data_IF_722329653428
#
_entry.id   IF_722329653428
#
_cell.length_a   1.000
_cell.length_b   1.000
_cell.length_c   1.000
_cell.angle_alpha   90.00
_cell.angle_beta   90.00
_cell.angle_gamma   90.00
#
_symmetry.space_group_name_H-M   'P 1'
#
loop_
_entity.id
_entity.type
_entity.pdbx_description
1 polymer ?
#
# COMPACT_ATOMS: atom_id res chain seq x y z
N UNK A 1 -41.71 -70.56 -18.85
CA UNK A 1 -40.77 -69.95 -17.83
C UNK A 1 -39.31 -70.00 -18.33
N UNK A 2 -38.95 -70.07 -19.06
CA UNK A 2 -37.00 -70.43 -19.88
C UNK A 2 -37.09 -68.73 -20.86
N UNK A 3 -38.48 -68.60 -21.50
CA UNK A 3 -38.01 -66.54 -22.09
C UNK A 3 -37.91 -65.67 -21.57
N UNK A 4 -37.84 -65.34 -20.24
CA UNK A 4 -38.28 -64.22 -19.72
C UNK A 4 -36.60 -63.93 -19.14
N UNK A 5 -35.71 -64.98 -19.00
CA UNK A 5 -34.56 -65.15 -18.32
C UNK A 5 -33.93 -64.66 -19.46
N UNK A 6 -33.69 -64.60 -20.99
CA UNK A 6 -33.35 -64.44 -21.88
C UNK A 6 -33.14 -62.82 -22.19
N UNK A 7 -34.59 -62.99 -22.34
CA UNK A 7 -35.04 -61.01 -22.27
C UNK A 7 -34.41 -60.10 -21.32
N UNK A 8 -34.11 -60.68 -19.90
CA UNK A 8 -33.45 -60.13 -19.20
C UNK A 8 -31.98 -59.56 -19.54
N UNK A 9 -31.27 -60.72 -19.99
CA UNK A 9 -29.80 -60.70 -20.02
C UNK A 9 -29.58 -60.03 -21.31
N UNK A 10 -30.87 -60.29 -22.12
CA UNK A 10 -30.02 -59.28 -23.28
C UNK A 10 -30.67 -57.36 -23.29
N UNK A 11 -31.96 -57.54 -22.40
CA UNK A 11 -31.69 -56.07 -21.99
C UNK A 11 -30.81 -55.55 -20.99
N UNK A 12 -30.26 -56.15 -19.92
CA UNK A 12 -29.01 -55.72 -19.30
C UNK A 12 -27.83 -55.18 -20.00
N UNK A 13 -27.21 -56.53 -20.94
CA UNK A 13 -26.12 -55.91 -21.68
C UNK A 13 -26.65 -54.60 -22.91
N UNK A 14 -27.84 -54.30 -23.28
CA UNK A 14 -27.79 -53.68 -24.55
C UNK A 14 -27.88 -52.18 -23.73
N UNK A 15 -28.65 -52.24 -22.14
CA UNK A 15 -28.29 -51.04 -21.36
C UNK A 15 -26.98 -50.69 -20.93
N UNK A 16 -25.52 -51.81 -20.56
CA UNK A 16 -24.72 -51.84 -20.19
C UNK A 16 -23.83 -51.15 -21.14
N UNK A 17 -24.33 -51.44 -22.57
CA UNK A 17 -23.53 -51.44 -23.64
C UNK A 17 -23.74 -50.04 -24.10
N UNK A 18 -25.28 -49.32 -23.98
CA UNK A 18 -25.45 -47.67 -24.09
C UNK A 18 -24.83 -46.49 -23.20
N UNK A 19 -24.78 -47.44 -21.77
CA UNK A 19 -23.86 -47.10 -20.68
C UNK A 19 -22.32 -46.70 -21.02
N UNK A 20 -21.55 -47.83 -21.27
CA UNK A 20 -20.18 -47.49 -21.74
C UNK A 20 -20.37 -47.12 -22.98
N UNK A 21 -20.83 -46.33 -23.72
CA UNK A 21 -20.56 -45.22 -25.32
C UNK A 21 -21.10 -44.25 -24.47
N UNK A 22 -22.11 -43.82 -23.47
CA UNK A 22 -22.10 -42.52 -23.25
C UNK A 22 -21.40 -41.98 -21.96
N UNK A 23 -20.70 -43.24 -21.45
CA UNK A 23 -19.40 -42.24 -19.85
C UNK A 23 -18.89 -41.65 -20.60
N UNK A 24 -18.24 -42.04 -21.96
CA UNK A 24 -16.70 -41.19 -22.25
C UNK A 24 -17.54 -40.38 -23.00
N UNK A 25 -18.55 -39.89 -23.16
CA UNK A 25 -19.30 -38.77 -24.42
C UNK A 25 -19.54 -37.80 -22.84
N UNK A 26 -20.11 -38.03 -21.60
CA UNK A 26 -20.14 -37.37 -20.15
C UNK A 26 -18.49 -36.84 -19.78
N UNK A 27 -17.62 -37.79 -19.89
CA UNK A 27 -16.63 -36.94 -19.20
C UNK A 27 -15.90 -36.19 -20.19
N UNK A 28 -16.25 -36.00 -21.88
CA UNK A 28 -15.59 -35.41 -22.96
C UNK A 28 -16.38 -33.72 -22.43
N UNK A 29 -17.68 -33.88 -22.30
CA UNK A 29 -18.79 -33.09 -22.03
C UNK A 29 -18.11 -31.94 -20.93
N UNK A 30 -18.13 -32.99 -19.44
CA UNK A 30 -17.46 -32.28 -18.59
C UNK A 30 -16.01 -31.76 -18.70
N UNK A 31 -15.04 -32.19 -19.56
CA UNK A 31 -13.99 -31.80 -19.41
C UNK A 31 -13.73 -30.59 -20.20
N UNK A 32 -15.08 -30.39 -21.31
CA UNK A 32 -15.10 -29.08 -22.14
C UNK A 32 -15.51 -27.86 -21.24
N UNK A 33 -16.69 -28.52 -20.43
CA UNK A 33 -17.27 -27.27 -19.33
C UNK A 33 -16.53 -27.02 -18.32
N UNK A 34 -15.16 -28.03 -18.20
CA UNK A 34 -14.24 -27.32 -16.87
C UNK A 34 -13.36 -26.56 -17.73
N UNK A 35 -12.95 -26.85 -19.25
CA UNK A 35 -12.26 -25.83 -20.07
C UNK A 35 -12.87 -24.47 -20.21
N UNK A 36 -13.94 -24.47 -20.20
CA UNK A 36 -14.67 -22.96 -21.01
C UNK A 36 -15.10 -22.04 -19.56
N UNK A 37 -15.42 -23.06 -18.37
CA UNK A 37 -14.88 -22.15 -16.90
C UNK A 37 -13.84 -21.67 -16.89
N UNK A 38 -12.61 -22.69 -17.16
CA UNK A 38 -11.18 -21.98 -16.56
C UNK A 38 -10.36 -20.90 -17.78
N UNK A 39 -11.57 -20.61 -18.16
CA UNK A 39 -11.02 -19.76 -19.59
C UNK A 39 -11.36 -18.28 -19.61
N UNK A 40 -12.04 -17.88 -18.53
CA UNK A 40 -12.79 -16.86 -18.29
C UNK A 40 -11.96 -16.20 -16.87
N UNK A 41 -11.65 -15.08 -17.23
CA UNK A 41 -10.94 -14.62 -15.73
C UNK A 41 -11.39 -12.45 -15.84
N UNK A 42 -11.68 -13.01 -14.68
CA UNK A 42 -12.21 -10.71 -14.47
C UNK A 42 -10.97 -9.97 -14.21
N UNK A 43 -10.66 -8.94 -14.49
CA UNK A 43 -9.52 -7.89 -14.00
C UNK A 43 -10.61 -6.86 -13.29
N UNK A 44 -10.27 -6.35 -12.30
CA UNK A 44 -10.49 -5.52 -11.36
C UNK A 44 -10.71 -4.47 -11.52
N UNK A 45 -11.12 -3.22 -12.04
CA UNK A 45 -11.08 -1.89 -12.47
C UNK A 45 -9.94 -1.17 -12.16
N UNK A 46 -9.11 -0.32 -12.29
CA UNK A 46 -7.92 0.13 -12.51
C UNK A 46 -6.52 -1.06 -12.26
N UNK A 47 -6.85 -2.08 -12.99
CA UNK A 47 -5.64 -2.84 -12.90
C UNK A 47 -5.95 -3.51 -13.96
N UNK A 48 -4.31 -3.50 -14.79
CA UNK A 48 -3.92 -4.24 -15.79
C UNK A 48 -3.87 -5.78 -15.57
N UNK A 49 -4.36 -6.54 -16.89
CA UNK A 49 -3.95 -8.16 -16.37
C UNK A 49 -3.06 -8.28 -17.01
N UNK A 50 -2.02 -9.38 -16.95
CA UNK A 50 -1.34 -9.64 -17.58
C UNK A 50 -1.24 -11.03 -17.91
N UNK A 51 -1.11 -11.51 -18.80
CA UNK A 51 -0.93 -12.88 -19.75
C UNK A 51 0.29 -13.55 -19.41
N UNK A 52 0.58 -14.69 -18.67
CA UNK A 52 1.45 -15.69 -19.23
C UNK A 52 1.30 -16.95 -18.96
N UNK A 53 1.90 -17.73 -20.56
CA UNK A 53 2.12 -19.12 -20.67
C UNK A 53 2.86 -19.94 -20.17
N UNK A 54 3.14 -20.70 -19.59
CA UNK A 54 3.86 -21.63 -18.94
C UNK A 54 5.16 -20.69 -18.54
N UNK A 55 4.99 -19.30 -17.57
CA UNK A 55 6.08 -18.71 -17.50
C UNK A 55 6.44 -17.36 -18.18
N UNK A 56 6.45 -17.79 -19.81
CA UNK A 56 6.27 -16.12 -20.67
C UNK A 56 4.96 -15.86 -20.71
N UNK A 57 5.57 -14.30 -20.31
CA UNK A 57 4.55 -13.52 -20.85
C UNK A 57 4.41 -13.14 -22.44
N UNK A 58 3.11 -12.97 -22.46
CA UNK A 58 2.15 -12.63 -23.85
C UNK A 58 2.16 -11.22 -24.27
N UNK A 59 1.79 -10.88 -25.08
CA UNK A 59 1.94 -9.43 -25.64
C UNK A 59 0.58 -8.48 -25.33
N UNK A 60 -0.27 -9.53 -25.14
CA UNK A 60 -1.66 -8.89 -25.08
C UNK A 60 -1.74 -8.69 -23.81
N UNK A 61 -2.56 -7.48 -23.01
CA UNK A 61 -2.53 -7.27 -22.31
C UNK A 61 -4.09 -7.51 -21.94
N UNK A 62 -4.49 -7.70 -20.71
CA UNK A 62 -6.42 -7.71 -20.01
C UNK A 62 -7.02 -6.69 -19.79
N UNK A 63 -7.50 -5.71 -20.09
CA UNK A 63 -7.99 -4.60 -19.64
C UNK A 63 -9.01 -4.80 -18.50
N UNK A 64 -9.76 -3.83 -17.81
CA UNK A 64 -10.53 -3.80 -16.71
C UNK A 64 -11.79 -4.39 -17.09
N UNK A 65 -12.38 -5.59 -16.75
CA UNK A 65 -13.62 -6.26 -16.48
C UNK A 65 -13.90 -8.18 -16.85
N UNK A 66 -14.58 -8.59 -17.58
CA UNK A 66 -15.03 -10.15 -17.72
C UNK A 66 -13.53 -10.25 -19.38
N UNK A 67 -12.59 -10.73 -18.98
CA UNK A 67 -11.85 -11.46 -20.36
C UNK A 67 -12.04 -13.24 -20.41
N UNK A 68 -11.75 -12.89 -21.77
CA UNK A 68 -11.31 -14.52 -22.20
C UNK A 68 -9.89 -14.54 -22.23
N UNK A 69 -9.23 -16.03 -21.74
CA UNK A 69 -7.73 -16.15 -21.85
C UNK A 69 -8.26 -17.81 -22.28
N UNK A 70 -6.70 -18.41 -22.93
CA UNK A 70 -6.85 -19.72 -22.71
C UNK A 70 -6.78 -20.92 -21.12
N UNK A 71 -7.10 -21.76 -20.84
CA UNK A 71 -6.86 -22.19 -20.05
C UNK A 71 -5.49 -22.76 -19.03
N UNK A 72 -4.47 -22.63 -20.19
CA UNK A 72 -3.15 -22.41 -19.83
C UNK A 72 -2.52 -21.53 -19.33
N UNK A 73 -3.26 -20.37 -19.39
CA UNK A 73 -3.06 -18.89 -19.42
C UNK A 73 -3.14 -18.77 -18.05
N UNK A 74 -1.93 -17.85 -17.31
CA UNK A 74 -2.33 -17.03 -15.98
C UNK A 74 -2.24 -15.87 -15.98
N UNK A 75 -3.34 -15.01 -15.27
CA UNK A 75 -3.26 -13.51 -15.37
C UNK A 75 -2.55 -13.01 -13.85
N UNK A 76 -1.54 -12.22 -14.34
CA UNK A 76 -1.33 -11.51 -13.28
C UNK A 76 -1.84 -10.14 -13.38
N UNK A 77 -2.57 -9.91 -12.37
CA UNK A 77 -3.02 -8.63 -11.84
C UNK A 77 -2.83 -7.60 -11.49
N UNK A 78 -2.00 -6.18 -12.42
CA UNK A 78 -1.00 -5.49 -11.92
C UNK A 78 -2.30 -3.91 -11.11
N UNK A 79 -1.91 -3.75 -9.83
CA UNK A 79 -3.37 -2.08 -9.80
C UNK A 79 -2.05 -1.04 -10.49
N UNK A 80 -2.81 -0.19 -11.00
CA UNK A 80 -2.46 0.63 -11.76
C UNK A 80 -3.19 2.12 -10.72
N UNK A 81 -3.58 1.93 -10.04
CA UNK A 81 -4.31 3.08 -9.39
C UNK A 81 -3.00 3.66 -8.56
N UNK A 82 -3.39 4.81 -8.58
CA UNK A 82 -2.09 5.58 -7.20
C UNK A 82 -2.01 4.88 -5.58
N UNK A 83 -1.20 4.58 -5.47
CA UNK A 83 -0.43 3.83 -4.24
C UNK A 83 -0.04 4.69 -3.04
N UNK A 84 -0.13 4.74 -2.13
CA UNK A 84 1.06 5.31 -0.89
C UNK A 84 1.84 4.29 -0.44
N UNK A 85 3.26 4.76 -0.36
CA UNK A 85 3.89 4.22 0.62
C UNK A 85 4.66 5.14 1.45
N UNK A 86 4.78 4.87 2.76
CA UNK A 86 5.40 5.72 3.76
C UNK A 86 6.84 4.54 3.98
N UNK A 87 7.91 5.33 3.96
CA UNK A 87 9.22 4.84 4.19
C UNK A 87 10.29 5.45 5.15
N UNK A 88 10.74 4.62 6.31
CA UNK A 88 12.01 5.53 6.94
C UNK A 88 13.28 4.90 6.35
N UNK A 89 14.28 6.32 6.47
CA UNK A 89 15.04 6.67 5.78
C UNK A 89 16.50 6.89 7.03
N UNK A 90 17.13 6.15 6.88
CA UNK A 90 18.21 7.23 7.62
C UNK A 90 19.48 8.08 6.89
N UNK A 91 19.53 9.02 7.14
CA UNK A 91 21.06 9.81 6.28
C UNK A 91 21.43 10.89 7.31
N UNK A 92 22.30 11.28 6.89
CA UNK A 92 23.48 11.84 7.36
C UNK A 92 23.54 13.66 6.33
N UNK A 93 23.42 14.63 7.22
CA UNK A 93 23.10 16.08 6.63
C UNK A 93 24.44 16.44 6.27
N UNK A 94 25.17 17.42 5.53
CA UNK A 94 26.52 17.92 5.79
C UNK A 94 27.07 17.94 6.68
N UNK A 95 26.37 18.40 7.49
CA UNK A 95 27.57 18.48 9.04
C UNK A 95 27.49 17.57 9.33
N UNK A 96 26.98 16.30 9.43
CA UNK A 96 27.70 14.77 9.87
C UNK A 96 26.33 14.86 10.61
N UNK A 97 25.29 15.11 10.70
CA UNK A 97 24.55 15.12 12.48
C UNK A 97 23.28 13.55 11.27
N UNK A 98 22.95 12.71 12.22
CA UNK A 98 22.27 11.88 11.68
C UNK A 98 20.80 12.20 11.58
N UNK A 99 20.18 11.61 10.36
CA UNK A 99 19.02 12.10 10.30
C UNK A 99 17.70 11.30 10.27
N UNK A 100 16.76 10.74 11.09
CA UNK A 100 15.79 10.45 10.27
C UNK A 100 14.40 10.32 9.77
N UNK A 101 14.16 10.20 8.50
CA UNK A 101 13.41 10.44 7.82
C UNK A 101 12.18 9.85 7.36
N UNK A 102 11.21 9.87 7.50
CA UNK A 102 9.93 9.45 6.74
C UNK A 102 9.27 10.26 5.70
N UNK A 103 9.20 9.25 4.92
CA UNK A 103 8.70 9.90 3.17
C UNK A 103 7.53 9.12 2.80
N UNK A 104 6.46 10.38 2.45
CA UNK A 104 5.46 9.39 1.80
C UNK A 104 5.54 9.64 0.51
N UNK A 105 5.64 8.92 -0.46
CA UNK A 105 5.60 8.36 -1.93
C UNK A 105 4.29 7.73 -2.35
N UNK A 106 3.90 8.64 -3.18
CA UNK A 106 2.44 8.65 -4.38
C UNK A 106 2.65 8.24 -5.10
N UNK A 107 2.37 6.43 -6.18
CA UNK A 107 2.76 6.37 -7.47
C UNK A 107 1.94 5.37 -7.72
N UNK A 108 2.32 4.95 -9.00
CA UNK A 108 1.37 4.38 -9.76
C UNK A 108 1.88 4.09 -11.38
N UNK A 109 1.43 2.57 -11.87
CA UNK A 109 2.41 2.07 -12.94
C UNK A 109 0.98 2.50 -14.40
N UNK A 110 1.73 2.78 -15.33
CA UNK A 110 1.60 3.18 -16.46
C UNK A 110 0.76 1.42 -16.91
N UNK A 111 -0.53 1.64 -17.62
CA UNK A 111 -0.70 0.82 -17.75
C UNK A 111 -0.27 0.11 -19.39
N UNK A 112 0.09 0.78 -19.97
CA UNK A 112 0.52 0.68 -21.03
C UNK A 112 2.19 -0.08 -21.29
N UNK A 113 2.95 0.53 -20.43
CA UNK A 113 4.05 -0.36 -19.93
C UNK A 113 4.10 -1.38 -18.56
N UNK A 114 2.87 -1.39 -18.25
CA UNK A 114 2.62 -2.52 -16.87
C UNK A 114 3.06 -3.94 -17.40
N UNK A 115 3.00 -4.66 -18.82
CA UNK A 115 3.51 -5.80 -19.38
C UNK A 115 4.94 -5.74 -19.15
N UNK A 116 5.68 -4.58 -19.57
CA UNK A 116 6.92 -4.74 -20.00
C UNK A 116 7.55 -4.56 -18.48
N UNK A 117 7.52 -4.11 -17.93
CA UNK A 117 7.53 -3.85 -16.14
C UNK A 117 7.56 -5.01 -15.75
N UNK A 118 6.06 -5.88 -15.66
CA UNK A 118 6.55 -7.36 -15.29
C UNK A 118 7.25 -7.90 -15.79
N UNK A 119 7.73 -8.12 -16.91
CA UNK A 119 8.44 -8.47 -17.78
C UNK A 119 10.14 -8.20 -17.58
N UNK A 120 10.17 -7.03 -17.45
CA UNK A 120 11.75 -6.69 -16.96
C UNK A 120 11.95 -7.02 -15.12
N UNK A 121 10.87 -6.79 -14.07
CA UNK A 121 11.08 -6.71 -12.94
C UNK A 121 9.96 -7.39 -12.18
N UNK A 122 9.37 -7.84 -12.68
CA UNK A 122 8.06 -8.70 -11.82
C UNK A 122 7.41 -7.88 -10.88
N UNK A 123 6.68 -8.31 -10.35
CA UNK A 123 5.42 -7.91 -9.51
C UNK A 123 5.96 -6.76 -7.75
N UNK A 124 7.15 -7.12 -7.91
CA UNK A 124 7.92 -6.34 -7.00
C UNK A 124 8.73 -5.04 -6.93
N UNK A 125 8.75 -4.34 -8.41
CA UNK A 125 8.99 -3.37 -8.37
C UNK A 125 9.35 -2.03 -7.66
N UNK A 126 8.17 -2.28 -6.89
CA UNK A 126 8.43 -1.28 -5.45
C UNK A 126 9.84 -1.52 -4.93
N UNK A 127 9.64 -2.63 -4.40
CA UNK A 127 11.50 -3.12 -3.60
C UNK A 127 12.58 -3.24 -4.80
N UNK A 128 12.41 -3.28 -5.95
CA UNK A 128 13.65 -3.66 -6.58
C UNK A 128 13.54 -2.23 -7.23
N UNK A 129 12.68 -1.26 -7.80
CA UNK A 129 13.23 0.03 -7.92
C UNK A 129 13.46 1.08 -7.94
N UNK A 130 11.85 1.00 -7.36
CA UNK A 130 11.47 3.14 -6.43
C UNK A 130 12.20 2.83 -5.03
N UNK A 131 12.12 1.82 -3.94
CA UNK A 131 12.67 2.21 -3.27
C UNK A 131 14.72 2.80 -3.02
N UNK A 132 14.97 1.60 -3.90
CA UNK A 132 16.75 1.78 -3.88
C UNK A 132 17.15 3.66 -4.70
N UNK A 133 15.75 3.61 -6.11
CA UNK A 133 16.34 5.08 -6.30
C UNK A 133 15.87 6.11 -5.15
N UNK A 134 15.03 5.84 -4.29
CA UNK A 134 14.54 7.19 -3.51
C UNK A 134 15.47 6.69 -2.39
N UNK A 135 15.68 5.63 -1.65
CA UNK A 135 16.63 6.10 -0.86
C UNK A 135 18.29 6.60 -1.25
N UNK A 136 18.40 6.55 -2.55
CA UNK A 136 20.16 7.39 -3.30
C UNK A 136 19.43 8.67 -3.09
N UNK A 137 18.64 9.22 -3.62
CA UNK A 137 18.16 9.97 -4.26
C UNK A 137 18.22 10.84 -2.96
N UNK A 138 17.57 10.66 -1.96
CA UNK A 138 17.20 11.18 -0.17
C UNK A 138 18.60 10.62 0.57
N UNK A 139 18.95 10.70 0.50
CA UNK A 139 20.62 10.46 0.95
C UNK A 139 21.37 11.36 0.08
N UNK A 140 21.46 11.56 -0.71
CA UNK A 140 21.90 12.67 -1.68
C UNK A 140 21.60 13.98 -1.49
N UNK A 141 20.49 14.17 -1.54
CA UNK A 141 19.65 15.58 -1.45
C UNK A 141 20.36 16.28 0.60
N UNK A 142 19.54 14.96 1.54
CA UNK A 142 20.05 15.68 2.91
C UNK A 142 21.32 15.82 3.04
N UNK A 143 22.66 14.92 2.24
CA UNK A 143 23.88 15.48 2.57
C UNK A 143 24.44 16.83 1.64
N UNK A 144 23.32 17.06 0.94
CA UNK A 144 23.53 18.72 0.97
C UNK A 144 23.85 19.72 1.45
N UNK A 145 22.47 19.68 2.27
CA UNK A 145 21.85 20.06 3.52
C UNK A 145 22.59 20.04 5.06
N UNK A 146 22.25 21.37 5.74
CA UNK A 146 23.10 21.41 7.34
C UNK A 146 21.42 20.69 7.46
N UNK A 147 21.48 20.59 9.08
CA UNK A 147 20.86 20.01 9.90
C UNK A 147 20.03 20.99 9.92
N UNK A 148 20.12 22.53 10.45
CA UNK A 148 19.23 23.83 10.39
C UNK A 148 19.15 23.81 9.09
N UNK A 149 19.42 23.63 8.45
CA UNK A 149 18.22 23.79 6.43
C UNK A 149 17.52 23.01 6.15
N UNK A 150 17.00 21.94 6.77
CA UNK A 150 16.38 20.77 6.56
C UNK A 150 15.37 21.00 7.34
N UNK A 151 15.40 21.80 8.45
CA UNK A 151 14.25 21.76 9.33
C UNK A 151 13.26 22.95 8.47
N UNK A 152 13.90 24.20 8.15
CA UNK A 152 12.90 24.91 7.24
C UNK A 152 13.01 24.76 5.70
N UNK A 153 13.32 23.85 5.45
CA UNK A 153 13.01 23.52 3.76
C UNK A 153 12.29 22.55 3.24
N UNK A 154 11.24 21.59 3.96
CA UNK A 154 10.96 20.70 3.68
C UNK A 154 9.60 20.77 2.03
N UNK A 155 9.38 21.59 1.70
CA UNK A 155 9.00 21.49 0.34
C UNK A 155 10.02 21.78 -1.15
N UNK A 156 11.17 22.08 -0.45
CA UNK A 156 12.40 22.31 -1.72
C UNK A 156 13.01 20.85 -1.64
N UNK A 157 13.56 20.50 -0.16
CA UNK A 157 13.91 18.79 -0.03
C UNK A 157 12.44 17.66 -1.01
N UNK A 158 11.54 17.89 -0.86
CA UNK A 158 10.49 17.06 -1.42
C UNK A 158 10.43 16.82 -3.22
N UNK A 159 10.85 18.46 -3.77
CA UNK A 159 10.63 18.99 -5.18
C UNK A 159 12.07 18.47 -5.53
N UNK A 160 13.10 18.26 -4.94
CA UNK A 160 14.59 18.05 -5.26
C UNK A 160 14.43 16.38 -5.77
N UNK A 161 14.29 15.83 -3.89
CA UNK A 161 14.15 14.22 -4.51
C UNK A 161 13.59 13.91 -5.52
N UNK A 162 11.82 14.48 -5.62
CA UNK A 162 10.96 14.22 -6.61
C UNK A 162 12.01 14.33 -8.10
N UNK A 163 12.92 15.49 -8.26
CA UNK A 163 13.42 15.79 -9.76
C UNK A 163 14.45 14.49 -9.91
N UNK A 164 14.99 14.14 -8.90
CA UNK A 164 15.73 13.14 -8.99
C UNK A 164 15.65 11.61 -9.42
N UNK A 165 14.25 11.55 -8.90
CA UNK A 165 13.82 10.24 -8.70
C UNK A 165 12.78 9.55 -9.67
N UNK A 166 11.95 10.93 -10.75
CA UNK A 166 11.20 10.58 -11.51
C UNK A 166 11.81 10.62 -12.62
N UNK A 167 12.87 11.16 -12.98
CA UNK A 167 13.43 10.42 -14.27
C UNK A 167 13.82 9.35 -14.46
N UNK A 168 14.31 8.12 -13.17
CA UNK A 168 14.77 7.37 -13.13
C UNK A 168 14.01 6.05 -13.26
N UNK A 169 12.50 6.45 -12.32
CA UNK A 169 11.58 5.31 -12.52
C UNK A 169 10.72 5.32 -13.73
N UNK A 170 10.83 6.00 -14.59
CA UNK A 170 9.51 6.87 -15.81
C UNK A 170 10.36 6.11 -16.59
N UNK A 171 11.27 5.37 -16.61
CA UNK A 171 11.90 4.47 -17.57
C UNK A 171 11.16 3.36 -17.73
N UNK A 172 10.85 2.63 -16.85
CA UNK A 172 10.42 1.71 -16.01
C UNK A 172 8.74 1.86 -16.40
N UNK A 173 7.85 2.68 -16.44
CA UNK A 173 6.87 3.40 -16.59
C UNK A 173 6.61 3.64 -15.40
N UNK A 174 7.02 3.57 -14.40
CA UNK A 174 6.68 3.51 -12.82
C UNK A 174 6.15 5.40 -13.24
N UNK A 175 5.01 5.81 -12.46
CA UNK A 175 4.76 7.48 -12.45
C UNK A 175 4.81 7.66 -10.99
N UNK A 176 5.48 8.44 -10.29
CA UNK A 176 5.65 9.43 -9.10
C UNK A 176 4.65 10.58 -9.42
N UNK A 177 3.34 10.17 -8.86
CA UNK A 177 2.59 11.75 -8.41
C UNK A 177 3.02 12.40 -7.35
N UNK A 178 3.11 12.18 -6.40
CA UNK A 178 4.20 12.90 -5.39
C UNK A 178 4.85 12.15 -4.30
N UNK A 179 5.74 13.33 -3.63
CA UNK A 179 6.62 12.87 -2.79
C UNK A 179 6.61 13.83 -1.83
N UNK A 180 6.92 13.34 -0.51
CA UNK A 180 6.25 14.38 0.74
C UNK A 180 7.50 13.48 1.48
N UNK A 181 8.18 14.65 1.96
CA UNK A 181 9.01 14.68 3.64
C UNK A 181 7.64 14.86 4.79
N UNK A 182 7.11 14.06 5.32
CA UNK A 182 6.23 13.79 6.46
C UNK A 182 7.43 14.34 8.05
N UNK A 183 8.46 13.76 8.04
CA UNK A 183 8.62 13.87 9.51
C UNK A 183 10.13 14.20 9.31
N UNK A 184 11.04 14.54 9.79
CA UNK A 184 12.32 15.15 10.27
C UNK A 184 13.03 14.98 11.45
N UNK A 185 12.89 13.78 11.99
CA UNK A 185 13.84 13.38 13.22
C UNK A 185 15.17 13.40 13.72
N UNK A 186 15.77 14.11 14.29
CA UNK A 186 17.15 14.26 14.56
C UNK A 186 17.58 13.50 16.21
N UNK A 187 18.82 13.11 16.18
CA UNK A 187 19.52 12.47 17.55
C UNK A 187 19.19 13.53 18.21
N UNK A 188 18.51 13.14 19.80
CA UNK A 188 18.46 13.19 21.23
C UNK A 188 19.72 14.48 21.75
N UNK A 189 21.41 13.88 20.87
CA UNK A 189 22.37 14.59 20.99
C UNK A 189 21.94 15.62 20.33
N UNK A 190 22.23 15.88 18.98
CA UNK A 190 22.01 17.08 18.41
C UNK A 190 20.87 18.01 18.65
N UNK A 191 19.40 17.36 19.16
CA UNK A 191 18.26 18.54 19.22
C UNK A 191 18.73 19.36 21.03
N UNK A 192 19.54 17.97 21.55
CA UNK A 192 19.54 18.93 23.11
C UNK A 192 21.44 20.42 22.82
N UNK A 193 21.59 19.77 21.33
CA UNK A 193 22.83 20.33 21.65
C UNK A 193 22.46 21.85 20.84
N UNK A 194 21.49 21.86 19.95
CA UNK A 194 20.71 23.42 19.26
C UNK A 194 19.67 24.04 20.69
N UNK A 195 19.09 23.21 21.68
CA UNK A 195 18.44 23.79 22.54
C UNK A 195 19.44 24.54 23.47
N UNK A 196 20.84 23.85 24.00
CA UNK A 196 21.36 24.43 24.18
C UNK A 196 22.38 26.01 23.53
N UNK A 197 22.28 25.49 22.23
CA UNK A 197 23.05 26.67 21.44
C UNK A 197 21.87 27.41 21.52
N UNK A 198 20.67 27.58 21.53
CA UNK A 198 19.77 28.27 21.80
C UNK A 198 19.30 29.55 22.76
N UNK A 199 19.79 28.40 23.78
CA UNK A 199 19.59 28.90 25.37
C UNK A 199 21.20 29.48 25.54
N UNK A 200 22.33 29.68 25.20
CA UNK A 200 23.45 30.17 24.87
C UNK A 200 23.41 31.53 23.97
N UNK A 201 22.42 31.17 22.92
CA UNK A 201 22.67 32.52 22.37
C UNK A 201 21.18 33.31 22.81
N UNK A 202 20.41 32.98 23.44
CA UNK A 202 19.25 33.58 24.03
C UNK A 202 19.91 34.67 24.93
N UNK A 203 21.18 33.47 26.12
CA UNK A 203 21.94 34.24 27.24
C UNK A 203 22.39 35.49 26.85
N UNK A 204 23.51 35.73 25.21
CA UNK A 204 24.15 36.34 25.17
C UNK A 204 23.23 37.37 24.75
N UNK A 205 22.00 37.35 23.95
CA UNK A 205 21.66 38.21 23.45
C UNK A 205 20.57 38.91 24.89
N UNK A 206 20.68 38.19 26.10
CA UNK A 206 19.83 38.73 27.32
C UNK A 206 21.13 39.65 28.09
N UNK A 207 22.16 39.00 28.12
CA UNK A 207 23.26 39.88 28.34
C UNK A 207 23.78 40.94 27.76
N UNK A 208 24.15 40.98 26.49
CA UNK A 208 23.64 42.17 25.54
C UNK A 208 23.06 43.15 25.68
N UNK A 209 21.61 43.03 25.64
CA UNK A 209 20.57 43.66 25.93
C UNK A 209 20.24 44.22 27.20
N UNK A 210 20.69 43.18 28.67
CA UNK A 210 20.75 43.92 30.06
C UNK A 210 22.10 44.90 30.04
N UNK A 211 22.95 45.09 29.25
CA UNK A 211 24.38 45.74 29.47
C UNK A 211 23.85 47.12 28.75
N UNK A 212 22.88 46.82 27.69
CA UNK A 212 22.38 47.80 27.07
C UNK A 212 21.44 49.06 27.54
N UNK A 213 20.45 47.93 28.23
CA UNK A 213 19.47 48.31 29.43
C UNK A 213 20.34 48.99 30.51
N UNK A 214 21.11 48.73 31.22
CA UNK A 214 21.98 49.30 31.90
C UNK A 214 22.40 50.82 31.77
N UNK A 215 22.65 51.23 30.94
CA UNK A 215 23.32 52.56 29.97
C UNK A 215 21.92 52.92 29.77
N UNK A 216 20.64 52.70 30.07
CA UNK A 216 19.71 52.97 29.09
C UNK A 216 18.43 53.30 30.57
N UNK A 217 18.52 52.55 31.58
CA UNK A 217 17.67 52.79 32.86
C UNK A 217 16.51 53.64 33.03
N UNK A 218 17.03 54.86 32.75
CA UNK A 218 15.76 56.03 33.07
C UNK A 218 14.66 56.08 32.12
N UNK A 219 14.61 55.23 30.61
CA UNK A 219 13.49 55.70 30.04
C UNK A 219 13.14 54.31 29.47
N UNK A 220 13.02 53.42 29.98
CA UNK A 220 12.31 52.39 29.42
C UNK A 220 11.93 51.35 30.09
N UNK A 221 11.13 52.17 31.60
CA UNK A 221 10.42 50.84 32.63
C UNK A 221 9.32 50.21 31.79
N UNK A 222 8.78 51.40 30.80
CA UNK A 222 7.42 51.37 30.83
C UNK A 222 7.74 50.69 29.09
N UNK A 223 8.96 50.12 27.84
CA UNK A 223 8.98 49.38 27.41
C UNK A 223 9.06 47.88 27.51
N UNK A 224 9.82 47.61 28.87
CA UNK A 224 9.88 46.18 29.46
C UNK A 224 8.86 45.68 29.43
N UNK A 225 7.27 46.53 29.97
CA UNK A 225 6.05 45.57 30.07
C UNK A 225 5.87 45.15 28.60
N UNK A 226 5.98 45.99 28.09
CA UNK A 226 5.61 45.55 25.87
C UNK A 226 6.14 44.40 25.62
N UNK A 227 7.36 44.51 25.79
CA UNK A 227 8.50 43.63 25.69
C UNK A 227 8.19 42.24 26.09
N UNK A 228 7.65 42.19 27.51
CA UNK A 228 7.56 41.09 28.00
C UNK A 228 6.37 39.89 27.88
N UNK A 229 5.10 41.08 27.85
CA UNK A 229 3.89 40.76 27.44
C UNK A 229 3.65 39.99 25.44
N UNK A 230 4.59 40.81 24.68
CA UNK A 230 4.99 40.66 23.45
C UNK A 230 5.31 38.67 23.61
N UNK A 231 6.46 38.84 23.94
CA UNK A 231 7.34 37.43 24.59
C UNK A 231 6.24 36.38 24.94
N UNK A 232 5.53 36.68 25.95
CA UNK A 232 4.59 35.44 26.39
C UNK A 232 3.11 35.44 25.33
N UNK A 233 3.30 36.56 24.69
CA UNK A 233 1.70 35.90 23.85
C UNK A 233 2.38 35.51 22.79
N UNK A 234 3.65 35.70 22.29
CA UNK A 234 4.72 34.80 21.06
C UNK A 234 4.63 33.07 21.71
N UNK A 235 5.10 32.62 23.27
CA UNK A 235 5.30 31.34 23.39
C UNK A 235 3.66 31.05 23.86
N UNK A 236 2.47 31.71 24.09
CA UNK A 236 1.12 31.12 23.93
C UNK A 236 0.78 30.66 22.44
N UNK A 237 1.27 31.41 21.60
CA UNK A 237 1.16 31.12 19.98
C UNK A 237 1.70 30.14 19.38
N UNK A 238 3.08 29.77 19.66
CA UNK A 238 3.79 29.11 19.40
C UNK A 238 3.42 27.42 20.11
N UNK A 239 3.23 27.60 21.66
CA UNK A 239 2.70 26.39 21.91
C UNK A 239 1.19 25.93 21.49
N UNK A 240 0.85 26.74 21.30
CA UNK A 240 -1.05 26.60 20.30
C UNK A 240 -0.65 25.64 19.30
N UNK A 241 0.47 26.62 18.17
CA UNK A 241 0.58 26.15 17.12
C UNK A 241 1.37 24.48 17.10
N UNK A 242 2.25 24.33 17.84
CA UNK A 242 3.11 22.94 18.45
C UNK A 242 1.58 22.16 19.09
N UNK A 243 0.78 22.32 19.59
CA UNK A 243 -0.64 21.26 19.75
C UNK A 243 -1.65 21.35 18.31
N UNK A 244 -1.57 22.08 17.61
CA UNK A 244 -2.17 21.97 16.54
C UNK A 244 -1.31 20.83 15.40
N UNK A 245 -0.16 21.25 16.06
CA UNK A 245 1.01 20.06 14.66
C UNK A 245 0.71 18.73 15.43
N UNK A 246 0.83 18.37 16.74
CA UNK A 246 0.61 17.33 16.89
C UNK A 246 -0.62 16.82 17.28
N UNK A 247 -1.88 17.29 16.83
CA UNK A 247 -3.45 17.00 16.72
C UNK A 247 -3.27 16.36 15.23
N UNK A 248 -2.47 17.34 14.34
CA UNK A 248 -2.69 17.19 12.98
C UNK A 248 -1.84 15.56 12.74
N UNK A 249 -0.87 15.52 13.42
CA UNK A 249 0.02 13.77 13.04
C UNK A 249 -0.80 13.43 13.56
N UNK A 250 -1.50 12.54 15.12
CA UNK A 250 -2.66 12.40 15.21
C UNK A 250 -3.75 11.78 14.07
N UNK A 251 -4.11 13.02 13.83
CA UNK A 251 -5.35 12.74 12.73
C UNK A 251 -4.78 11.90 11.76
N UNK A 252 -4.11 12.16 11.09
CA UNK A 252 -3.08 11.92 9.83
C UNK A 252 -2.76 10.35 10.33
N UNK A 253 -2.00 9.96 11.57
CA UNK A 253 -2.01 8.82 12.07
C UNK A 253 -3.21 7.23 12.23
N UNK A 254 -4.21 8.03 12.34
CA UNK A 254 -5.50 7.42 12.96
C UNK A 254 -6.23 7.39 11.40
N UNK A 255 -5.91 8.38 10.58
CA UNK A 255 -6.93 7.93 8.97
C UNK A 255 -5.83 7.16 8.51
N UNK A 256 -4.31 7.16 8.43
CA UNK A 256 -3.38 5.93 7.91
C UNK A 256 -3.53 4.53 8.10
N UNK A 257 -4.02 4.43 9.38
CA UNK A 257 -4.71 3.42 10.29
C UNK A 257 -5.82 2.29 9.75
N UNK A 258 -6.54 3.73 9.35
CA UNK A 258 -7.93 2.79 9.01
C UNK A 258 -8.20 2.53 7.20
N UNK A 259 -7.27 3.34 6.80
CA UNK A 259 -6.81 2.94 5.02
C UNK A 259 -6.27 1.80 5.11
N UNK A 260 -4.96 1.56 6.13
CA UNK A 260 -4.57 0.04 5.79
C UNK A 260 -5.31 -1.01 6.37
N UNK A 261 -6.19 -0.84 7.18
CA UNK A 261 -7.35 -1.62 7.93
C UNK A 261 -8.80 -2.11 6.63
N UNK A 262 -8.70 -0.75 6.06
CA UNK A 262 -9.69 -1.16 5.11
C UNK A 262 -9.40 -2.15 3.70
N UNK A 263 -7.70 -1.47 3.14
CA UNK A 263 -7.22 -2.52 2.20
C UNK A 263 -7.29 -3.76 2.19
N UNK A 264 -6.89 -4.05 4.00
CA UNK A 264 -6.51 -5.37 4.58
C UNK A 264 -8.46 -6.30 4.27
N UNK A 265 -9.31 -5.83 4.87
CA UNK A 265 -10.44 -5.99 4.57
C UNK A 265 -10.67 -6.33 3.26
N UNK A 266 -10.63 -5.21 2.16
CA UNK A 266 -10.73 -5.38 0.90
C UNK A 266 -10.13 -6.56 0.11
N UNK A 267 -8.97 -7.01 0.92
CA UNK A 267 -8.14 -8.02 0.08
C UNK A 267 -8.61 -9.29 0.54
N UNK A 268 -8.81 -9.16 1.73
CA UNK A 268 -10.09 -10.77 2.81
C UNK A 268 -11.19 -10.51 2.06
N UNK A 269 -11.95 -9.88 1.91
CA UNK A 269 -13.01 -10.04 0.74
C UNK A 269 -12.76 -10.74 -0.69
N UNK A 270 -11.99 -9.83 -1.68
CA UNK A 270 -11.30 -10.62 -2.51
C UNK A 270 -11.05 -12.18 -2.62
N UNK A 271 -10.28 -12.56 -1.34
CA UNK A 271 -10.03 -13.53 -1.65
C UNK A 271 -11.38 -15.02 -0.86
N UNK A 272 -12.07 -14.01 -0.48
CA UNK A 272 -13.28 -15.13 0.28
C UNK A 272 -14.26 -14.98 -0.84
N UNK A 273 -13.78 -16.17 -1.52
CA UNK A 273 -14.66 -17.04 -2.98
C UNK A 273 -15.68 -17.67 -1.66
N UNK A 274 -16.93 -18.27 -2.07
CA UNK A 274 -18.02 -18.83 -1.45
C UNK A 274 -17.22 -20.13 -1.34
N UNK A 275 -15.94 -20.91 -1.77
CA UNK A 275 -15.57 -22.09 -1.36
C UNK A 275 -14.43 -22.06 -0.77
N UNK A 276 -13.80 -20.53 -0.38
CA UNK A 276 -13.03 -20.25 0.69
C UNK A 276 -13.78 -20.33 1.86
N UNK A 277 -15.01 -20.04 1.71
CA UNK A 277 -15.78 -19.89 3.06
C UNK A 277 -16.36 -21.05 3.24
N UNK A 278 -16.60 -22.15 2.70
CA UNK A 278 -17.40 -23.34 2.66
C UNK A 278 -16.01 -24.08 3.39
N UNK A 279 -14.63 -23.99 3.00
CA UNK A 279 -13.58 -24.62 3.34
C UNK A 279 -13.68 -24.33 4.93
N UNK A 280 -13.18 -23.11 5.47
CA UNK A 280 -13.28 -22.52 6.28
C UNK A 280 -14.28 -22.73 7.63
N UNK A 281 -15.59 -23.06 7.04
CA UNK A 281 -16.61 -23.28 7.72
C UNK A 281 -16.73 -24.78 8.00
N UNK A 282 -16.18 -25.43 7.65
CA UNK A 282 -15.90 -27.55 7.53
C UNK A 282 -14.58 -27.49 8.21
N UNK A 283 -13.35 -26.05 8.11
CA UNK A 283 -11.91 -26.89 9.21
C UNK A 283 -12.46 -26.14 11.08
N UNK A 284 -13.89 -25.30 10.61
CA UNK A 284 -14.40 -24.60 12.27
C UNK A 284 -15.64 -25.23 13.00
N UNK A 285 -15.88 -26.26 11.72
CA UNK A 285 -16.94 -27.35 12.21
C UNK A 285 -16.48 -28.28 13.10
N UNK A 286 -17.44 -28.28 14.72
CA UNK A 286 -17.33 -29.28 15.72
C UNK A 286 -17.77 -30.57 15.70
N UNK A 287 -18.42 -31.11 14.00
CA UNK A 287 -18.99 -32.03 13.91
C UNK A 287 -20.60 -32.56 13.87
N UNK A 288 -21.04 -30.61 14.71
CA UNK A 288 -22.56 -30.88 15.10
C UNK A 288 -23.05 -30.17 14.50
N UNK A 289 -24.67 -30.96 13.52
CA UNK A 289 -25.30 -30.25 12.81
C UNK A 289 -26.07 -29.24 13.36
N UNK A 290 -26.65 -27.92 13.31
CA UNK A 290 -27.06 -27.22 13.73
C UNK A 290 -28.45 -27.27 14.33
N UNK A 291 -28.80 -27.53 15.47
CA UNK A 291 -30.40 -28.40 15.54
C UNK A 291 -31.64 -27.16 15.28
N UNK A 292 -30.84 -26.21 14.34
CA UNK A 292 -32.01 -25.13 13.89
C UNK A 292 -32.04 -24.99 12.37
N UNK A 293 -31.68 -26.10 11.75
CA UNK A 293 -31.38 -26.48 10.33
C UNK A 293 -33.12 -27.52 9.43
N UNK A 294 -33.83 -27.26 10.76
CA UNK A 294 -35.05 -28.36 10.18
C UNK A 294 -36.33 -27.16 10.15
N UNK A 295 -36.12 -26.60 9.58
CA UNK A 295 -37.25 -25.09 9.31
C UNK A 295 -37.73 -25.54 7.60
N UNK A 296 -39.40 -25.67 7.61
CA UNK A 296 -39.59 -26.48 6.21
C UNK A 296 -39.37 -25.67 5.30
N UNK A 297 -38.74 -24.44 4.93
CA UNK A 297 -38.71 -23.00 4.01
C UNK A 297 -37.73 -22.78 3.94
N UNK A 298 -36.58 -23.30 4.61
CA UNK A 298 -34.92 -22.83 4.22
C UNK A 298 -34.01 -23.65 3.04
N UNK A 299 -34.70 -23.03 1.94
CA UNK A 299 -33.40 -24.07 0.76
C UNK A 299 -32.34 -23.16 0.83
N UNK A 300 -31.69 -23.04 2.32
CA UNK A 300 -30.11 -23.20 2.69
C UNK A 300 -29.45 -24.45 2.13
N UNK A 301 -29.72 -24.81 0.84
CA UNK A 301 -28.61 -25.02 -0.13
C UNK A 301 -26.94 -25.98 1.00
N UNK A 302 -27.38 -26.95 1.09
CA UNK A 302 -25.78 -27.66 1.11
C UNK A 302 -26.31 -27.83 -0.75
N UNK A 303 -25.86 -27.07 -1.62
CA UNK A 303 -25.11 -27.52 -3.15
C UNK A 303 -23.61 -27.99 -2.70
N UNK A 304 -23.55 -29.40 -2.14
CA UNK A 304 -22.57 -30.63 -2.23
C UNK A 304 -22.43 -30.94 -3.33
N UNK A 305 -21.93 -30.14 -4.59
CA UNK A 305 -21.04 -30.78 -5.72
C UNK A 305 -20.06 -30.37 -6.09
#
# INVERSE_FOLDING_TARGET
>A
MFNDYENEATRTKKIRRRLWTWIPIGIILLIGIIFLASSCSSVPAGHTGILTTFGKVEDRILTEGLNWKSPFQKVIKMDNRTQKKVEEFQAFSSDIQEVNIMLAVNYSINQETAQNLYRTVGVEYYTNIVYPRLLESTKSVFSSYTAEQLIGNRENLSNEIKDLVIPDVARYGIIISDISVQDIDFTDAFTNAVEAKQVAAQDKLTAETKQAQLTMEAEQEAQRQVIKAQADAEQAKIAAQADLEVTKIQADAAEYAGQKEAARINAIAQVLTPDVLKYYNILQWDGKLPVYMLGKDTSILMDLN
#
